data_IF_059365334893
#
_entry.id   IF_059365334893
#
_cell.length_a   1.000
_cell.length_b   1.000
_cell.length_c   1.000
_cell.angle_alpha   90.00
_cell.angle_beta   90.00
_cell.angle_gamma   90.00
#
_symmetry.space_group_name_H-M   'P 1'
#
loop_
_entity.id
_entity.type
_entity.pdbx_description
1 polymer ?
#
# COMPACT_ATOMS: atom_id res chain seq x y z
N UNK A 1 -53.96 -42.84 4.36
CA UNK A 1 -53.53 -44.01 5.35
C UNK A 1 -52.18 -43.62 5.08
N UNK A 2 -51.26 -43.22 6.37
CA UNK A 2 -50.20 -42.76 6.31
C UNK A 2 -49.21 -44.08 6.36
N UNK A 3 -47.52 -43.63 5.88
CA UNK A 3 -46.23 -43.94 6.59
C UNK A 3 -45.33 -43.33 6.06
N UNK A 4 -44.80 -42.57 6.91
CA UNK A 4 -43.36 -42.53 7.25
C UNK A 4 -42.67 -43.02 7.80
N UNK A 5 -41.33 -43.56 7.18
CA UNK A 5 -40.17 -44.20 7.57
C UNK A 5 -38.89 -43.86 7.38
N UNK A 6 -38.06 -43.40 8.15
CA UNK A 6 -36.48 -43.28 7.95
C UNK A 6 -35.90 -44.10 8.69
N UNK A 7 -34.73 -44.34 9.55
CA UNK A 7 -33.87 -44.25 8.70
C UNK A 7 -32.45 -45.16 8.30
N UNK A 8 -31.62 -45.03 7.45
CA UNK A 8 -30.44 -45.79 7.86
C UNK A 8 -29.34 -44.88 7.82
N UNK A 9 -28.58 -45.41 8.99
CA UNK A 9 -27.38 -45.08 9.67
C UNK A 9 -26.68 -46.05 8.86
N UNK A 10 -25.21 -45.46 8.80
CA UNK A 10 -24.32 -46.02 8.63
C UNK A 10 -22.81 -45.24 8.70
N UNK A 11 -22.09 -45.10 9.53
CA UNK A 11 -21.12 -43.64 9.67
C UNK A 11 -20.01 -44.91 9.06
N UNK A 12 -19.08 -43.37 8.53
CA UNK A 12 -17.78 -44.00 8.55
C UNK A 12 -17.09 -42.55 8.10
N UNK A 13 -15.63 -42.19 9.02
CA UNK A 13 -14.88 -41.20 9.48
C UNK A 13 -14.17 -40.36 8.40
N UNK A 14 -13.65 -39.30 8.47
CA UNK A 14 -11.83 -38.73 8.79
C UNK A 14 -12.40 -37.60 9.85
N UNK A 15 -12.09 -37.91 10.73
CA UNK A 15 -11.02 -36.90 11.44
C UNK A 15 -9.94 -36.26 10.61
N UNK A 16 -10.07 -35.18 10.08
CA UNK A 16 -8.93 -34.65 10.15
C UNK A 16 -8.77 -33.15 10.82
N UNK A 17 -7.85 -32.88 11.59
CA UNK A 17 -7.13 -31.84 12.22
C UNK A 17 -7.67 -30.67 11.70
N UNK A 18 -7.95 -29.26 12.45
CA UNK A 18 -8.29 -28.06 12.86
C UNK A 18 -7.17 -27.77 11.36
N UNK A 19 -7.54 -26.84 10.47
CA UNK A 19 -7.33 -26.25 9.53
C UNK A 19 -7.11 -24.97 10.68
N UNK A 20 -6.21 -24.45 11.47
CA UNK A 20 -6.44 -23.00 12.38
C UNK A 20 -5.27 -22.49 10.81
N UNK A 21 -5.54 -21.72 10.00
CA UNK A 21 -5.54 -20.82 8.88
C UNK A 21 -5.37 -19.85 9.25
N UNK A 22 -4.74 -19.59 10.97
CA UNK A 22 -4.03 -17.85 11.06
C UNK A 22 -3.24 -17.32 10.04
N UNK A 23 -3.98 -16.53 9.27
CA UNK A 23 -3.17 -15.63 7.90
C UNK A 23 -2.66 -14.65 9.27
N UNK A 24 -1.35 -15.05 8.59
CA UNK A 24 -0.02 -13.68 9.14
C UNK A 24 -0.54 -12.49 8.91
N UNK A 25 0.01 -11.44 9.35
CA UNK A 25 -0.11 -10.36 9.05
C UNK A 25 0.49 -10.09 7.78
N UNK A 26 -0.21 -9.30 6.86
CA UNK A 26 0.80 -8.81 5.22
C UNK A 26 1.75 -8.84 5.31
N UNK A 27 2.32 -9.38 4.40
CA UNK A 27 3.78 -9.12 3.75
C UNK A 27 4.01 -7.76 2.98
N UNK A 28 5.50 -7.05 3.81
CA UNK A 28 5.29 -5.91 2.69
C UNK A 28 5.38 -6.10 1.04
N UNK A 29 5.51 -7.26 0.69
CA UNK A 29 5.04 -7.59 -0.89
C UNK A 29 3.81 -7.60 -1.01
N UNK A 30 2.37 -6.85 -0.59
CA UNK A 30 1.14 -7.53 -0.56
C UNK A 30 0.95 -5.58 -1.17
N UNK A 31 2.08 -5.14 -1.43
CA UNK A 31 1.98 -3.89 -1.75
C UNK A 31 2.07 -4.54 -3.19
N UNK A 32 0.94 -4.49 -4.32
CA UNK A 32 1.23 -4.79 -5.60
C UNK A 32 1.61 -3.47 -5.54
N UNK A 33 2.77 -3.52 -6.74
CA UNK A 33 3.65 -2.27 -7.30
C UNK A 33 2.64 -1.56 -8.11
N UNK A 34 2.27 -0.35 -7.43
CA UNK A 34 1.46 0.62 -8.33
C UNK A 34 2.35 0.98 -9.84
N UNK A 35 1.71 1.05 -10.76
CA UNK A 35 1.70 0.96 -12.11
C UNK A 35 2.69 1.95 -12.58
N UNK A 36 2.88 3.31 -11.32
CA UNK A 36 3.27 4.33 -11.71
C UNK A 36 4.40 5.19 -10.59
N UNK A 37 5.53 3.48 -9.96
CA UNK A 37 6.49 3.45 -9.59
C UNK A 37 7.78 4.16 -10.73
N UNK A 38 7.83 5.13 -10.82
CA UNK A 38 8.90 6.00 -11.82
C UNK A 38 9.62 6.67 -10.28
N UNK A 39 10.37 6.22 -9.26
CA UNK A 39 10.85 6.60 -8.33
C UNK A 39 11.32 7.88 -8.36
N UNK A 40 10.89 8.74 -7.69
CA UNK A 40 11.66 9.95 -7.82
C UNK A 40 10.39 11.19 -8.86
N UNK A 41 9.99 10.59 -9.59
CA UNK A 41 8.69 11.24 -10.26
C UNK A 41 7.79 11.86 -9.08
N UNK A 42 7.01 13.60 -9.56
CA UNK A 42 6.05 14.05 -8.57
C UNK A 42 4.90 12.93 -8.43
N UNK A 43 4.13 12.42 -9.45
CA UNK A 43 3.43 11.36 -9.38
C UNK A 43 3.78 10.24 -7.89
N UNK A 44 4.56 9.92 -7.94
CA UNK A 44 5.32 8.91 -7.29
C UNK A 44 5.35 9.88 -5.61
N UNK A 45 5.47 11.00 -5.48
CA UNK A 45 5.96 11.47 -4.23
C UNK A 45 4.08 11.87 -3.54
N UNK A 46 3.32 12.27 -4.89
CA UNK A 46 2.17 12.62 -4.53
C UNK A 46 1.18 11.33 -3.98
N UNK A 47 1.41 10.56 -5.22
CA UNK A 47 0.92 9.05 -4.63
C UNK A 47 1.00 8.56 -2.68
N UNK A 48 2.72 8.77 -2.65
CA UNK A 48 2.86 8.45 -1.42
C UNK A 48 2.30 9.30 -0.19
N UNK A 49 2.52 10.43 -0.45
CA UNK A 49 1.95 11.22 0.80
C UNK A 49 0.37 10.93 0.86
N UNK A 50 -0.30 10.80 -0.26
CA UNK A 50 -1.90 10.24 -0.11
C UNK A 50 -2.28 9.19 0.32
N UNK A 51 -1.67 8.35 0.21
CA UNK A 51 -0.72 6.81 0.80
C UNK A 51 -0.56 6.86 2.78
N UNK A 52 0.10 8.00 2.87
CA UNK A 52 0.23 8.12 4.51
C UNK A 52 -0.17 8.92 5.04
N UNK A 53 -1.19 10.15 4.10
CA UNK A 53 -2.39 10.50 5.31
C UNK A 53 -3.43 9.87 4.93
N UNK A 54 -3.52 8.64 4.76
CA UNK A 54 -4.70 7.37 4.81
C UNK A 54 -5.44 7.66 3.46
N UNK A 55 -5.19 8.67 2.81
CA UNK A 55 -6.10 8.61 1.55
C UNK A 55 -6.12 7.77 0.44
N UNK A 56 -5.10 6.82 0.55
CA UNK A 56 -4.94 6.03 -0.81
C UNK A 56 -5.83 4.89 -0.85
N UNK A 57 -6.54 4.56 -0.31
CA UNK A 57 -7.93 3.83 -0.60
C UNK A 57 -8.95 4.70 -1.38
N UNK A 58 -9.29 5.89 -1.29
CA UNK A 58 -9.68 6.78 -2.25
C UNK A 58 -9.32 7.28 -3.15
N UNK A 59 -7.95 7.30 -3.30
CA UNK A 59 -7.11 7.66 -4.96
C UNK A 59 -7.41 6.90 -5.79
N UNK A 60 -7.93 6.32 -6.96
CA UNK A 60 -7.18 6.48 -8.45
C UNK A 60 -5.95 6.94 -8.69
N UNK A 61 -5.18 6.08 -10.13
CA UNK A 61 -4.21 6.72 -10.44
C UNK A 61 -4.45 7.88 -11.24
N UNK A 62 -5.87 8.45 -11.60
CA UNK A 62 -6.14 9.47 -12.33
C UNK A 62 -6.55 10.66 -11.58
N UNK A 63 -6.78 10.40 -10.15
CA UNK A 63 -6.40 11.47 -9.22
C UNK A 63 -5.67 11.86 -8.65
N UNK A 64 -4.20 11.13 -8.68
CA UNK A 64 -3.17 11.43 -8.45
C UNK A 64 -2.29 12.09 -10.33
N UNK A 65 -2.71 11.68 -10.94
CA UNK A 65 -2.00 12.24 -12.25
C UNK A 65 -2.64 13.68 -12.20
N UNK A 66 -4.18 14.24 -11.92
CA UNK A 66 -4.97 15.72 -11.89
C UNK A 66 -4.65 15.54 -11.04
N UNK A 67 -4.25 15.47 -9.00
CA UNK A 67 -3.78 16.68 -8.54
C UNK A 67 -2.39 16.81 -8.98
N UNK A 68 -1.51 16.10 -9.73
CA UNK A 68 -0.15 16.93 -9.63
C UNK A 68 -0.19 17.63 -11.71
N UNK A 69 -1.11 17.90 -11.88
CA UNK A 69 -1.44 18.61 -13.12
C UNK A 69 -2.07 19.84 -12.15
N UNK A 70 -3.15 19.78 -11.37
CA UNK A 70 -3.88 21.06 -10.87
C UNK A 70 -2.30 21.84 -10.11
N UNK A 71 -1.45 21.04 -9.52
CA UNK A 71 -0.35 21.78 -8.43
C UNK A 71 0.39 22.30 -9.34
N UNK A 72 0.81 21.22 -10.44
CA UNK A 72 1.85 22.09 -11.87
C UNK A 72 1.20 23.73 -12.57
N UNK A 73 -0.20 24.02 -12.25
CA UNK A 73 -0.68 25.15 -13.02
C UNK A 73 -0.90 26.24 -11.42
N UNK A 74 -1.17 25.60 -10.52
CA UNK A 74 -1.21 26.24 -9.11
C UNK A 74 -0.13 27.06 -9.27
N UNK A 75 1.17 26.49 -8.89
CA UNK A 75 2.57 26.96 -8.87
C UNK A 75 3.17 27.51 -9.81
N UNK A 76 3.16 27.73 -11.45
CA UNK A 76 3.15 27.86 -12.84
C UNK A 76 4.57 26.74 -12.62
N UNK A 77 4.34 25.76 -12.09
CA UNK A 77 5.61 25.00 -12.55
C UNK A 77 5.83 23.66 -13.81
N UNK A 78 6.63 23.40 -14.48
CA UNK A 78 6.74 22.78 -15.64
C UNK A 78 6.78 21.43 -15.03
N UNK A 79 6.04 20.13 -15.41
CA UNK A 79 6.54 18.79 -15.36
C UNK A 79 7.59 18.41 -14.97
N UNK A 80 8.55 18.77 -15.41
CA UNK A 80 10.55 18.51 -15.61
C UNK A 80 10.47 19.24 -14.21
N UNK A 81 10.06 20.37 -14.18
CA UNK A 81 10.79 21.37 -12.80
C UNK A 81 9.69 20.45 -11.29
N UNK A 82 8.43 20.49 -11.57
CA UNK A 82 8.15 19.18 -10.37
C UNK A 82 8.41 17.77 -10.15
N UNK A 83 9.05 16.94 -11.16
CA UNK A 83 9.81 15.97 -11.05
C UNK A 83 10.62 15.96 -10.13
N UNK A 84 11.97 17.56 -11.20
CA UNK A 84 13.12 17.48 -9.94
C UNK A 84 12.95 17.55 -8.79
N UNK A 85 11.66 18.87 -7.83
CA UNK A 85 11.63 19.05 -6.76
C UNK A 85 11.26 17.90 -6.07
N UNK A 86 10.29 17.16 -6.92
CA UNK A 86 9.86 15.41 -5.83
C UNK A 86 11.08 14.76 -5.51
N UNK A 87 11.96 14.36 -6.90
CA UNK A 87 13.59 13.94 -6.47
C UNK A 87 14.09 14.36 -5.31
N UNK A 88 14.56 15.82 -5.34
CA UNK A 88 15.04 16.42 -4.16
C UNK A 88 14.44 15.87 -2.81
N UNK A 89 13.42 16.32 -2.94
CA UNK A 89 12.54 15.73 -1.41
C UNK A 89 12.34 14.34 -1.16
N UNK A 90 12.34 13.60 -2.34
CA UNK A 90 12.75 11.85 -1.62
C UNK A 90 14.56 12.01 -1.15
N UNK A 91 15.08 12.27 -2.09
CA UNK A 91 16.46 12.43 -1.47
C UNK A 91 17.01 12.79 -0.13
N UNK A 92 16.31 14.19 -0.09
CA UNK A 92 16.34 14.83 1.67
C UNK A 92 15.74 13.97 2.77
N UNK A 93 14.77 13.58 1.95
CA UNK A 93 14.15 12.75 3.43
C UNK A 93 14.88 11.33 3.75
N UNK A 94 15.52 10.56 2.25
CA UNK A 94 16.29 9.70 2.77
C UNK A 94 17.36 9.71 3.87
N UNK A 95 18.02 11.05 3.33
CA UNK A 95 19.24 11.88 4.45
C UNK A 95 18.99 11.69 5.46
N UNK A 96 17.96 12.20 5.93
CA UNK A 96 17.14 12.86 7.41
C UNK A 96 16.84 11.51 8.05
N UNK A 97 16.23 10.37 7.15
CA UNK A 97 15.79 9.25 7.93
C UNK A 97 17.11 8.44 8.34
N UNK A 98 18.48 8.62 7.43
CA UNK A 98 19.86 7.86 7.72
C UNK A 98 20.25 8.77 8.80
N UNK A 99 19.70 9.81 8.73
CA UNK A 99 20.66 10.76 10.37
C UNK A 99 20.09 10.58 11.36
N UNK A 100 18.81 10.05 11.42
CA UNK A 100 18.05 9.85 12.71
C UNK A 100 17.86 8.58 12.85
N UNK A 101 18.56 7.57 12.06
CA UNK A 101 18.58 6.25 12.57
C UNK A 101 20.21 6.30 13.26
N UNK A 102 20.91 7.02 12.67
CA UNK A 102 22.53 6.97 13.07
C UNK A 102 22.79 7.81 14.73
N UNK A 103 21.62 8.88 14.93
CA UNK A 103 21.66 9.54 16.22
C UNK A 103 20.86 8.63 16.96
N UNK A 104 20.13 7.47 16.56
CA UNK A 104 19.37 7.25 17.62
C UNK A 104 19.91 5.90 17.76
N UNK A 105 21.13 5.16 17.11
CA UNK A 105 22.01 4.11 17.45
C UNK A 105 23.26 4.53 18.31
N UNK A 106 23.59 5.93 18.46
CA UNK A 106 24.21 6.63 19.10
C UNK A 106 24.14 6.82 20.82
N UNK A 107 23.05 6.63 20.60
CA UNK A 107 22.18 6.83 22.00
C UNK A 107 21.86 5.26 22.88
N UNK A 108 22.52 4.25 22.52
CA UNK A 108 22.30 2.59 22.64
C UNK A 108 23.65 2.37 23.14
#
# INVERSE_FOLDING_TARGET
MCSVSAPHSEPNGHAGPERLSHSLPGSPADRRPTPFEVVGSAESLVGRVLAEQGLGKYCDPDFVRYTSKEMQEALDMTQEEMDRAAHHLLQQERRINVQTLDALQSQL
#
